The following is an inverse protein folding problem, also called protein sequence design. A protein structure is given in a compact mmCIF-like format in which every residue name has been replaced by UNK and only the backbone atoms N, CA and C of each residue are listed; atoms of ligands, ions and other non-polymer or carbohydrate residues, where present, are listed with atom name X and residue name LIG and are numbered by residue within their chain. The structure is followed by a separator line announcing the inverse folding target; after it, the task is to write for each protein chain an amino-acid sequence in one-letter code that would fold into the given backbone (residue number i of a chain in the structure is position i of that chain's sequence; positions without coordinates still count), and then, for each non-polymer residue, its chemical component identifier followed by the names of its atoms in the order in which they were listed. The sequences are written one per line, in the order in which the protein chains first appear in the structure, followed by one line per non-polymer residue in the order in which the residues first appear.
data_IF_180204547175
#
_entry.id   IF_180204547175
#
_cell.length_a   1.000
_cell.length_b   1.000
_cell.length_c   1.000
_cell.angle_alpha   90.00
_cell.angle_beta   90.00
_cell.angle_gamma   90.00
#
_symmetry.space_group_name_H-M   'P 1'
#
loop_
_entity.id
_entity.type
_entity.pdbx_description
1 polymer ?
#
# COMPACT_ATOMS: atom_id res chain seq x y z
N UNK A 1 0.51 -19.73 -16.65
CA UNK A 1 1.20 -18.66 -16.35
C UNK A 1 2.00 -18.76 -15.29
N UNK A 2 2.93 -18.29 -14.77
CA UNK A 2 4.20 -18.24 -14.07
C UNK A 2 3.64 -17.95 -12.96
N UNK A 3 3.28 -18.37 -11.85
CA UNK A 3 2.59 -17.52 -10.67
C UNK A 3 3.74 -16.88 -10.27
N UNK A 4 4.89 -17.30 -9.52
CA UNK A 4 5.96 -17.05 -9.15
C UNK A 4 6.66 -15.75 -9.67
N UNK A 5 6.36 -15.70 -10.82
CA UNK A 5 7.11 -14.68 -12.06
C UNK A 5 6.27 -13.20 -11.63
N UNK A 6 4.69 -13.51 -11.65
CA UNK A 6 3.61 -12.89 -11.72
C UNK A 6 4.36 -11.91 -10.24
N UNK A 7 3.89 -12.36 -9.52
CA UNK A 7 4.06 -12.32 -7.84
C UNK A 7 5.66 -11.67 -7.79
N UNK A 8 6.40 -11.64 -8.17
CA UNK A 8 7.46 -11.05 -8.09
C UNK A 8 7.60 -9.95 -8.96
N UNK A 9 7.19 -9.93 -10.13
CA UNK A 9 6.66 -8.50 -10.69
C UNK A 9 6.07 -7.49 -10.01
N UNK A 10 5.18 -8.23 -9.09
CA UNK A 10 3.90 -7.68 -8.76
C UNK A 10 4.75 -6.47 -7.25
N UNK A 11 5.50 -7.05 -6.67
CA UNK A 11 6.29 -6.45 -5.59
C UNK A 11 7.04 -5.90 -6.00
N UNK A 12 8.07 -5.98 -7.06
CA UNK A 12 8.51 -5.27 -7.48
C UNK A 12 8.42 -3.96 -8.17
N UNK A 13 6.87 -4.08 -8.73
CA UNK A 13 6.15 -2.44 -9.13
C UNK A 13 5.71 -1.78 -7.81
N UNK A 14 5.46 -2.71 -6.96
CA UNK A 14 4.78 -1.75 -5.64
C UNK A 14 6.00 -0.93 -5.06
N UNK A 15 7.42 -1.66 -5.14
CA UNK A 15 8.34 -1.30 -4.46
C UNK A 15 8.55 -0.04 -5.27
N UNK A 16 8.90 -0.14 -6.47
CA UNK A 16 9.16 0.87 -7.55
C UNK A 16 8.24 2.31 -7.30
N UNK A 17 6.94 2.31 -6.96
CA UNK A 17 5.91 2.97 -6.80
C UNK A 17 6.08 3.53 -4.79
N UNK A 18 6.55 2.78 -4.15
CA UNK A 18 6.62 3.50 -2.90
C UNK A 18 7.62 3.96 -2.73
N UNK A 19 8.59 4.10 -3.63
CA UNK A 19 10.29 4.86 -3.56
C UNK A 19 9.94 5.86 -4.40
N UNK A 20 9.13 6.32 -5.91
CA UNK A 20 8.86 7.35 -6.44
C UNK A 20 8.10 8.20 -5.81
N UNK A 21 7.26 7.78 -4.99
CA UNK A 21 6.19 7.92 -3.94
C UNK A 21 6.87 9.16 -2.59
N UNK A 22 7.74 8.16 -1.96
CA UNK A 22 8.64 8.36 -1.04
C UNK A 22 10.21 10.06 -1.41
N UNK A 23 10.28 9.34 -2.57
CA UNK A 23 11.27 10.70 -3.29
C UNK A 23 10.28 11.77 -3.76
N UNK A 24 9.34 12.03 -4.17
CA UNK A 24 8.57 12.95 -4.05
C UNK A 24 7.85 13.75 -2.79
N UNK A 25 7.71 12.89 -2.04
CA UNK A 25 7.36 13.48 -0.75
C UNK A 25 8.52 14.64 -0.05
N UNK A 26 9.90 13.57 -0.28
CA UNK A 26 11.39 14.14 0.25
C UNK A 26 11.45 15.79 -0.68
N UNK A 27 11.24 15.28 -2.32
CA UNK A 27 11.39 16.58 -2.87
C UNK A 27 10.16 18.06 -2.64
N UNK A 28 8.92 17.29 -1.93
CA UNK A 28 7.74 18.60 -1.24
C UNK A 28 8.23 19.18 0.11
N UNK A 29 9.20 18.35 0.91
CA UNK A 29 9.97 18.17 2.10
C UNK A 29 10.70 19.70 1.87
N UNK A 30 11.57 19.12 0.96
CA UNK A 30 12.75 20.44 0.68
C UNK A 30 12.28 22.10 -0.10
N UNK A 31 11.28 21.64 -1.30
CA UNK A 31 10.99 22.64 -1.50
C UNK A 31 9.94 23.84 -0.88
N UNK A 32 9.08 23.34 -0.01
CA UNK A 32 8.32 23.79 1.11
C UNK A 32 9.18 23.99 2.43
N UNK A 33 9.74 23.59 3.05
CA UNK A 33 11.11 23.38 4.00
C UNK A 33 9.77 23.10 5.31
N UNK A 34 8.55 21.65 5.12
CA UNK A 34 7.89 21.13 6.06
C UNK A 34 8.05 20.11 6.36
N UNK A 35 9.07 20.11 7.61
CA UNK A 35 10.20 18.85 8.07
C UNK A 35 9.34 18.28 8.97
N UNK A 36 7.61 18.35 8.83
CA UNK A 36 7.43 17.50 9.33
C UNK A 36 6.27 16.26 8.26
N UNK A 37 6.74 16.48 6.91
CA UNK A 37 6.10 15.27 6.20
C UNK A 37 7.27 14.08 6.68
N UNK A 38 8.25 14.16 6.98
CA UNK A 38 9.46 12.84 7.25
C UNK A 38 8.84 11.98 7.60
N UNK A 39 7.99 12.24 9.44
CA UNK A 39 7.07 10.68 9.99
C UNK A 39 6.07 10.11 9.59
N UNK A 40 5.15 10.90 8.47
CA UNK A 40 4.21 10.68 7.85
C UNK A 40 4.59 9.70 6.67
N UNK A 41 6.05 10.41 5.22
CA UNK A 41 6.23 9.57 4.46
C UNK A 41 6.63 8.03 4.98
N UNK A 42 7.48 7.95 6.45
CA UNK A 42 8.28 7.02 6.65
C UNK A 42 7.25 5.68 7.14
N UNK A 43 5.82 6.68 7.69
CA UNK A 43 4.80 5.42 7.80
C UNK A 43 4.43 4.77 6.69
N UNK A 44 3.90 5.69 5.99
CA UNK A 44 3.15 5.18 4.63
C UNK A 44 3.67 4.28 3.75
N UNK A 45 5.00 4.68 3.71
CA UNK A 45 5.72 3.40 2.77
C UNK A 45 5.91 2.23 3.21
N UNK A 46 5.86 2.24 4.94
CA UNK A 46 6.23 1.03 5.73
C UNK A 46 5.07 0.41 5.14
N UNK A 47 3.63 1.03 5.80
CA UNK A 47 2.64 0.38 5.43
C UNK A 47 2.06 -0.21 4.15
N UNK A 48 2.66 0.53 3.32
CA UNK A 48 2.53 0.34 1.87
C UNK A 48 2.99 -1.21 1.24
N UNK A 49 4.56 -1.10 1.84
CA UNK A 49 5.43 -2.30 1.80
C UNK A 49 4.43 -3.66 2.62
N UNK A 50 4.67 -3.37 3.83
CA UNK A 50 3.95 -4.25 4.49
C UNK A 50 3.19 -4.67 3.83
N UNK A 51 1.54 -4.46 3.43
CA UNK A 51 0.35 -4.83 2.81
C UNK A 51 0.76 -5.40 1.55
N UNK A 52 1.84 -4.54 0.69
CA UNK A 52 1.67 -5.71 -0.65
C UNK A 52 2.48 -6.68 -0.57
N UNK A 53 3.43 -7.25 0.40
CA UNK A 53 3.86 -8.16 0.44
C UNK A 53 2.88 -8.94 1.31
N UNK A 54 2.03 -8.75 2.39
CA UNK A 54 1.55 -9.79 2.40
C UNK A 54 0.28 -10.26 1.33
N UNK A 55 -0.34 -9.12 1.00
CA UNK A 55 -1.12 -9.70 -0.16
C UNK A 55 -0.40 -10.76 -1.39
N UNK A 56 0.79 -10.28 -1.74
CA UNK A 56 1.21 -10.85 -2.83
C UNK A 56 1.60 -12.45 -2.71
N UNK A 57 2.33 -12.51 -0.82
CA UNK A 57 2.39 -14.13 -0.22
C UNK A 57 1.79 -14.76 0.03
N UNK A 58 0.05 -14.32 0.16
CA UNK A 58 -0.99 -15.08 0.75
C UNK A 58 -1.91 -15.48 -0.88
N UNK A 59 -1.92 -13.98 -2.28
CA UNK A 59 -2.30 -14.53 -3.48
C UNK A 59 -1.46 -16.05 -3.66
N UNK A 60 -0.52 -15.64 -3.56
CA UNK A 60 0.56 -17.09 -4.29
C UNK A 60 0.16 -18.43 -3.34
N UNK A 61 -0.18 -18.66 -1.92
CA UNK A 61 -0.59 -19.58 -1.60
C UNK A 61 -2.03 -19.86 -1.88
N UNK A 62 -3.08 -19.24 -2.33
CA UNK A 62 -4.32 -19.31 -2.92
C UNK A 62 -4.14 -19.73 -4.18
N UNK A 63 -3.52 -18.95 -4.81
CA UNK A 63 -3.48 -19.51 -6.22
C UNK A 63 -2.67 -20.92 -6.49
N UNK A 64 -2.38 -21.28 -5.66
CA UNK A 64 -1.65 -22.49 -5.56
C UNK A 64 -2.10 -23.75 -5.35
N UNK A 65 -2.98 -23.48 -3.84
CA UNK A 65 -3.76 -24.11 -3.53
C UNK A 65 -5.32 -24.28 -3.52
N UNK A 66 -5.98 -23.31 -3.42
CA UNK A 66 -7.25 -23.17 -3.59
C UNK A 66 -7.90 -22.23 -4.84
N UNK A 67 -7.93 -21.87 -5.69
CA UNK A 67 -7.87 -20.91 -6.86
C UNK A 67 -9.28 -20.62 -7.18
N UNK A 68 -10.46 -21.57 -6.44
CA UNK A 68 -11.69 -20.97 -6.89
C UNK A 68 -12.03 -19.76 -5.68
N UNK A 69 -10.79 -19.71 -4.41
CA UNK A 69 -11.09 -18.98 -3.57
C UNK A 69 -10.67 -17.28 -3.58
N UNK A 70 -10.49 -16.91 -4.79
CA UNK A 70 -9.48 -15.78 -4.92
C UNK A 70 -10.88 -15.13 -4.88
N UNK A 71 -11.92 -14.97 -5.46
CA UNK A 71 -12.98 -13.68 -5.18
C UNK A 71 -13.15 -13.28 -3.86
N UNK A 72 -13.14 -14.70 -3.20
CA UNK A 72 -13.99 -14.23 -1.51
C UNK A 72 -12.15 -13.71 -0.88
N UNK A 73 -11.09 -14.07 -1.32
CA UNK A 73 -9.62 -13.54 -0.73
C UNK A 73 -10.16 -12.01 -1.17
N UNK A 74 -9.82 -11.21 -2.40
CA UNK A 74 -9.70 -10.15 -2.90
C UNK A 74 -10.48 -9.13 -2.26
N UNK A 75 -11.71 -9.52 -1.53
CA UNK A 75 -12.82 -8.99 -1.02
C UNK A 75 -12.71 -8.77 0.52
N UNK A 76 -12.35 -9.77 1.22
CA UNK A 76 -11.58 -9.75 2.42
C UNK A 76 -10.03 -9.13 2.51
N UNK A 77 -9.15 -8.78 1.65
CA UNK A 77 -8.20 -8.30 1.89
C UNK A 77 -8.37 -6.86 1.44
N UNK A 78 -9.42 -6.52 0.95
CA UNK A 78 -9.56 -4.97 0.22
C UNK A 78 -9.99 -4.38 1.54
N UNK A 79 -10.80 -5.42 2.28
CA UNK A 79 -11.86 -4.79 3.68
C UNK A 79 -10.64 -4.91 4.40
N UNK A 80 -9.82 -5.75 4.81
CA UNK A 80 -9.13 -5.71 5.79
C UNK A 80 -7.68 -4.59 5.52
N UNK A 81 -7.46 -4.18 4.69
CA UNK A 81 -6.61 -3.26 4.32
C UNK A 81 -7.14 -1.52 4.69
N UNK A 82 -8.47 -1.71 4.39
CA UNK A 82 -9.09 -0.22 5.01
C UNK A 82 -8.74 -0.39 6.38
N UNK A 83 -9.17 -1.48 7.20
CA UNK A 83 -9.33 -1.32 8.58
C UNK A 83 -7.93 -1.44 9.12
N UNK A 84 -7.29 -2.16 8.67
CA UNK A 84 -5.48 -1.41 8.74
C UNK A 84 -5.31 -0.32 8.55
N UNK A 85 -5.54 0.22 7.83
CA UNK A 85 -5.22 1.81 7.28
C UNK A 85 -6.02 3.09 8.56
N UNK A 86 -6.87 2.47 8.77
CA UNK A 86 -7.78 3.34 9.94
C UNK A 86 -7.04 3.06 11.27
N UNK A 87 -6.92 1.71 11.29
CA UNK A 87 -6.15 1.82 13.09
C UNK A 87 -4.98 2.05 12.58
N UNK A 88 -4.42 2.20 11.71
CA UNK A 88 -2.31 2.96 11.84
C UNK A 88 -2.87 4.66 11.81
N UNK A 89 -3.83 5.04 11.41
CA UNK A 89 -4.49 6.45 11.70
C UNK A 89 -4.65 6.45 13.22
N UNK A 90 -5.62 5.95 13.79
CA UNK A 90 -5.90 5.78 15.13
C UNK A 90 -4.67 6.01 15.99
N UNK A 91 -3.87 5.03 15.98
CA UNK A 91 -2.61 4.81 16.78
C UNK A 91 -1.50 6.13 16.21
N UNK A 92 -1.96 6.36 15.35
CA UNK A 92 -0.81 7.58 15.00
C UNK A 92 -1.25 8.97 16.00
N UNK A 93 -2.36 9.29 15.50
CA UNK A 93 -3.41 10.23 16.76
C UNK A 93 -2.86 10.15 17.67
N UNK A 94 -3.23 8.73 18.44
CA UNK A 94 -2.70 8.39 20.23
C UNK A 94 -2.23 8.89 20.32
N UNK A 95 -1.03 8.87 19.59
CA UNK A 95 0.65 8.83 19.84
C UNK A 95 0.85 10.54 19.97
N UNK A 96 0.40 11.00 18.54
CA UNK A 96 0.98 12.51 18.66
C UNK A 96 -0.23 13.73 18.96
N UNK A 97 -0.19 13.92 20.35
CA UNK A 97 -1.49 14.52 20.57
C UNK A 97 -1.12 16.32 20.34
N UNK A 98 0.03 16.70 19.84
CA UNK A 98 0.11 17.77 19.83
C UNK A 98 0.48 18.50 18.69
N UNK A 99 0.68 17.53 17.25
CA UNK A 99 1.04 18.06 16.43
C UNK A 99 0.02 18.24 15.44
N UNK A 100 -0.39 18.82 14.06
CA UNK A 100 -1.20 19.26 13.15
C UNK A 100 -1.21 17.98 12.60
N UNK A 101 -2.40 16.79 12.36
CA UNK A 101 -2.30 15.77 11.66
C UNK A 101 -3.05 16.14 10.46
N UNK A 102 -2.96 17.23 9.73
CA UNK A 102 -3.11 17.62 8.30
C UNK A 102 -2.25 17.29 7.43
N UNK A 103 -1.20 17.04 7.38
CA UNK A 103 -0.01 16.97 6.87
C UNK A 103 0.33 15.29 6.71
N UNK A 104 0.27 14.42 8.10
CA UNK A 104 0.16 12.99 8.14
C UNK A 104 -0.99 12.34 7.11
N UNK A 105 -2.64 13.05 7.67
CA UNK A 105 -3.29 12.27 6.71
C UNK A 105 -3.54 12.35 5.31
N UNK A 106 -3.04 13.79 4.33
CA UNK A 106 -2.20 13.65 3.66
C UNK A 106 -1.24 12.89 2.86
N UNK A 107 -0.24 12.67 3.29
CA UNK A 107 0.84 12.13 2.91
C UNK A 107 0.15 10.62 2.56
N UNK A 108 -0.18 10.48 3.97
CA UNK A 108 -0.51 8.97 4.20
C UNK A 108 -2.10 8.60 3.09
N UNK A 109 -3.04 9.46 3.16
CA UNK A 109 -3.82 9.15 1.37
C UNK A 109 -3.22 9.42 0.71
N UNK A 110 -2.60 9.94 0.42
CA UNK A 110 -2.08 9.86 -1.33
C UNK A 110 -1.20 8.59 -1.79
N UNK A 111 -0.09 7.81 -0.29
CA UNK A 111 0.44 6.72 -0.19
C UNK A 111 -0.71 5.78 -0.43
N UNK A 112 -1.68 5.70 0.66
CA UNK A 112 -3.01 4.44 0.00
C UNK A 112 -3.46 4.66 -0.92
N UNK A 113 -4.32 5.51 -1.73
CA UNK A 113 -4.27 5.60 -3.14
C UNK A 113 -4.12 5.03 -4.19
N UNK A 114 -2.62 5.44 -4.13
CA UNK A 114 -1.70 5.05 -5.29
C UNK A 114 -1.32 3.50 -5.58
N UNK A 115 -1.13 3.05 -4.12
CA UNK A 115 -1.04 1.52 -3.83
C UNK A 115 -2.53 0.82 -4.21
N UNK A 116 -3.82 1.53 -3.76
CA UNK A 116 -4.87 1.14 -4.09
C UNK A 116 -5.51 0.91 -5.85
N UNK A 117 -4.87 1.88 -6.36
CA UNK A 117 -4.88 2.07 -7.81
C UNK A 117 -3.95 0.69 -8.27
N UNK A 118 -2.92 0.82 -7.90
CA UNK A 118 -1.63 -0.11 -8.81
C UNK A 118 -2.68 -1.61 -8.41
N UNK A 119 -3.04 -2.18 -7.14
CA UNK A 119 -3.31 -3.60 -7.04
C UNK A 119 -4.48 -3.34 -8.14
N UNK A 120 -5.90 -2.69 -7.71
CA UNK A 120 -6.61 -2.54 -8.74
C UNK A 120 -6.44 -2.61 -10.10
N UNK A 121 -5.63 -2.05 -10.73
CA UNK A 121 -5.51 -2.06 -12.16
C UNK A 121 -4.36 -3.55 -12.38
N UNK A 122 -3.49 -4.28 -11.54
CA UNK A 122 -2.90 -5.26 -11.67
C UNK A 122 -4.02 -6.16 -11.88
N UNK A 123 -4.65 -6.54 -10.59
CA UNK A 123 -5.61 -7.83 -10.34
C UNK A 123 -6.83 -7.92 -11.59
N UNK A 124 -7.20 -6.58 -12.63
CA UNK A 124 -7.93 -6.52 -13.34
C UNK A 124 -7.36 -6.77 -14.78
N UNK A 125 -6.21 -6.59 -14.87
CA UNK A 125 -5.18 -6.72 -16.19
C UNK A 125 -4.81 -8.33 -15.91
N UNK A 126 -5.07 -9.12 -14.83
CA UNK A 126 -4.50 -10.48 -14.70
C UNK A 126 -5.94 -11.45 -14.78
N UNK A 127 -7.18 -10.33 -14.11
CA UNK A 127 -8.29 -11.03 -14.59
C UNK A 127 -8.48 -11.33 -16.01
N UNK A 128 -8.69 -10.22 -16.85
CA UNK A 128 -8.78 -10.09 -18.24
C UNK A 128 -7.54 -11.13 -19.21
N UNK A 129 -6.44 -11.70 -18.70
CA UNK A 129 -5.37 -12.20 -19.20
C UNK A 129 -5.71 -13.78 -18.93
N UNK A 130 -6.50 -14.01 -17.74
CA UNK A 130 -7.28 -15.42 -17.80
C UNK A 130 -8.23 -16.20 -18.48
#
# INVERSE_FOLDING_TARGET
MNIDKLCMSYIRQELLLAVALFLIALLVMRVWFIDTILTPAIISVSFMLVVAVSIALVWRRVAKGAPDSLPTFFTAVSGFRMLLALAVMFVYYMVNKDTTMLPFFLVFMAFYFASLTHHSIFFASVSNRS
#
